data_IF_461248248456
#
_entry.id   IF_461248248456
#
_cell.length_a   1.000
_cell.length_b   1.000
_cell.length_c   1.000
_cell.angle_alpha   90.00
_cell.angle_beta   90.00
_cell.angle_gamma   90.00
#
_symmetry.space_group_name_H-M   'P 1'
#
loop_
_entity.id
_entity.type
_entity.pdbx_description
1 polymer ?
#
# COMPACT_ATOMS: atom_id res chain seq x y z
N UNK A 1 -20.91 4.75 10.41
CA UNK A 1 -19.73 5.19 11.12
C UNK A 1 -19.54 3.68 11.50
N UNK A 2 -18.72 2.85 10.94
CA UNK A 2 -17.58 2.06 10.73
C UNK A 2 -17.35 1.07 11.58
N UNK A 3 -18.17 -0.02 10.61
CA UNK A 3 -17.08 -1.58 11.28
C UNK A 3 -15.71 -1.11 11.28
N UNK A 4 -15.24 -0.59 10.40
CA UNK A 4 -13.61 -0.48 9.96
C UNK A 4 -13.04 0.16 11.23
N UNK A 5 -13.42 1.19 12.19
CA UNK A 5 -12.86 1.52 13.13
C UNK A 5 -12.97 0.28 14.53
N UNK A 6 -14.11 -0.31 14.20
CA UNK A 6 -14.34 -1.65 15.84
C UNK A 6 -13.01 -2.43 15.27
N UNK A 7 -12.94 -2.61 14.30
CA UNK A 7 -12.02 -4.34 13.45
C UNK A 7 -10.22 -3.57 14.25
N UNK A 8 -10.06 -2.38 13.82
CA UNK A 8 -8.50 -1.62 14.38
C UNK A 8 -8.55 -2.13 15.81
N UNK A 9 -9.29 -0.66 16.79
CA UNK A 9 -9.32 -0.97 18.11
C UNK A 9 -9.41 -2.01 18.43
N UNK A 10 -9.89 -3.19 17.88
CA UNK A 10 -9.24 -4.66 18.71
C UNK A 10 -8.55 -5.48 18.32
N UNK A 11 -7.78 -5.21 17.16
CA UNK A 11 -6.63 -5.83 16.74
C UNK A 11 -5.36 -4.86 16.91
N UNK A 12 -5.13 -3.82 16.88
CA UNK A 12 -4.09 -3.30 17.81
C UNK A 12 -3.53 -3.39 18.79
N UNK A 13 -4.40 -3.96 20.29
CA UNK A 13 -3.97 -4.16 21.44
C UNK A 13 -3.52 -5.25 21.49
N UNK A 14 -3.72 -6.55 20.32
CA UNK A 14 -2.93 -8.22 19.98
C UNK A 14 -2.06 -8.17 19.14
N UNK A 15 -2.16 -6.94 18.17
CA UNK A 15 -0.94 -7.47 17.02
C UNK A 15 0.23 -7.20 17.56
N UNK A 16 1.16 -7.69 17.49
CA UNK A 16 2.77 -7.10 17.29
C UNK A 16 3.44 -6.89 16.04
N UNK A 17 2.13 -6.86 14.81
CA UNK A 17 2.66 -6.19 13.68
C UNK A 17 2.22 -5.20 13.70
N UNK A 18 2.96 -4.02 12.31
CA UNK A 18 2.75 -2.66 12.45
C UNK A 18 1.67 -2.58 11.54
N UNK A 19 0.31 -1.75 11.91
CA UNK A 19 -0.77 -2.14 11.07
C UNK A 19 -1.11 -0.76 10.06
N UNK A 20 -1.60 -0.74 9.20
CA UNK A 20 -1.80 0.38 8.11
C UNK A 20 -3.29 0.85 8.02
N UNK A 21 -3.73 1.94 8.17
CA UNK A 21 -4.92 2.38 7.71
C UNK A 21 -5.33 2.59 6.13
N UNK A 22 -5.68 1.80 5.55
CA UNK A 22 -5.77 1.38 4.43
C UNK A 22 -7.35 2.38 3.97
N UNK A 23 -7.55 3.59 4.22
CA UNK A 23 -8.43 4.63 3.51
C UNK A 23 -7.92 5.09 2.70
N UNK A 24 -9.34 6.16 1.81
CA UNK A 24 -9.19 7.05 0.92
C UNK A 24 -9.05 8.56 2.15
N UNK A 25 -7.95 8.76 2.62
CA UNK A 25 -7.75 10.21 3.65
C UNK A 25 -7.35 11.22 2.90
N UNK A 26 -8.64 11.91 2.70
CA UNK A 26 -8.85 13.17 2.57
C UNK A 26 -8.25 14.44 3.22
N UNK A 27 -8.26 14.36 4.38
CA UNK A 27 -8.54 15.41 5.85
C UNK A 27 -7.38 15.14 6.58
N UNK A 28 -7.12 15.65 7.70
CA UNK A 28 -6.13 15.36 8.70
C UNK A 28 -6.87 14.83 9.45
N UNK A 29 -7.87 15.29 9.97
CA UNK A 29 -8.44 14.80 11.18
C UNK A 29 -8.54 12.84 10.87
N UNK A 30 -8.55 12.39 9.68
CA UNK A 30 -8.48 11.17 9.55
C UNK A 30 -7.09 10.34 10.08
N UNK A 31 -6.35 11.61 9.95
CA UNK A 31 -4.86 11.20 10.21
C UNK A 31 -5.10 10.57 11.61
N UNK A 32 -5.33 11.86 12.48
CA UNK A 32 -5.69 11.58 14.13
C UNK A 32 -6.46 10.41 14.45
N UNK A 33 -7.49 10.35 13.66
CA UNK A 33 -8.33 9.11 14.22
C UNK A 33 -7.77 7.48 13.41
N UNK A 34 -6.68 7.81 12.82
CA UNK A 34 -5.29 6.75 12.36
C UNK A 34 -4.82 6.78 13.69
N UNK A 35 -3.81 7.40 14.02
CA UNK A 35 -2.89 7.58 15.39
C UNK A 35 -3.71 6.85 16.54
N UNK A 36 -5.12 7.31 17.14
CA UNK A 36 -5.82 7.03 17.90
C UNK A 36 -6.19 5.87 18.04
N UNK A 37 -6.35 5.27 16.59
CA UNK A 37 -6.94 3.91 16.49
C UNK A 37 -5.95 3.02 16.43
N UNK A 38 -4.75 3.43 16.86
CA UNK A 38 -3.05 2.99 16.84
C UNK A 38 -2.67 2.31 15.65
N UNK A 39 -2.80 2.94 14.40
CA UNK A 39 -2.15 2.41 13.10
C UNK A 39 -1.02 2.85 13.49
N UNK A 40 0.28 2.15 12.95
CA UNK A 40 1.23 2.83 12.53
C UNK A 40 1.88 3.22 10.70
N UNK A 41 0.91 2.90 10.02
CA UNK A 41 0.99 3.50 8.74
C UNK A 41 -0.63 4.15 8.13
N UNK A 42 -0.41 4.64 7.23
CA UNK A 42 -1.68 5.02 6.51
C UNK A 42 -1.13 5.74 4.88
N UNK A 43 -2.15 5.04 4.06
CA UNK A 43 -2.55 5.40 3.04
C UNK A 43 -2.71 6.89 2.49
N UNK A 44 -1.86 7.52 1.30
CA UNK A 44 -2.48 8.39 0.61
C UNK A 44 -2.51 7.93 -1.11
N UNK A 45 -3.33 8.07 -1.69
CA UNK A 45 -3.76 7.76 -2.90
C UNK A 45 -3.51 8.96 -3.91
N UNK A 46 -2.48 9.20 -5.25
CA UNK A 46 -2.14 10.39 -5.83
C UNK A 46 -3.42 10.91 -6.57
N UNK A 47 -3.94 9.90 -7.17
CA UNK A 47 -5.01 9.46 -7.93
C UNK A 47 -6.31 10.66 -6.98
N UNK A 48 -6.52 10.59 -5.96
CA UNK A 48 -7.60 11.19 -5.36
C UNK A 48 -7.40 12.73 -4.60
N UNK A 49 -5.76 12.97 -4.62
CA UNK A 49 -5.60 14.57 -4.06
C UNK A 49 -5.13 15.19 -4.94
N UNK A 50 -5.30 16.75 -4.86
CA UNK A 50 -4.32 17.73 -5.56
C UNK A 50 -2.55 17.46 -4.77
N UNK A 51 -1.94 18.37 -5.41
CA UNK A 51 -0.55 18.61 -4.69
C UNK A 51 -0.51 19.15 -3.61
N UNK A 52 -1.31 19.98 -3.06
CA UNK A 52 -1.33 21.18 -2.23
C UNK A 52 -1.35 20.15 -0.65
N UNK A 53 -2.89 19.18 -1.01
CA UNK A 53 -3.04 18.42 -0.38
C UNK A 53 -2.44 17.42 -0.26
N UNK A 54 -2.12 16.48 -1.23
CA UNK A 54 -1.36 15.23 -0.75
C UNK A 54 0.24 15.76 0.23
N UNK A 55 1.08 17.36 -0.26
CA UNK A 55 2.00 17.21 0.52
C UNK A 55 1.93 17.99 1.53
N UNK A 56 0.44 18.27 2.10
CA UNK A 56 0.27 18.62 3.52
C UNK A 56 -0.09 17.38 4.29
N UNK A 57 -0.97 16.47 3.80
CA UNK A 57 -1.35 15.40 4.45
C UNK A 57 -0.07 14.67 4.52
N UNK A 58 0.95 14.15 4.02
CA UNK A 58 2.18 13.81 3.60
C UNK A 58 2.36 14.21 4.97
N UNK A 59 3.32 15.34 4.57
CA UNK A 59 3.60 15.98 5.95
C UNK A 59 3.72 15.78 7.39
N UNK A 60 1.80 16.38 7.83
CA UNK A 60 1.07 16.10 8.91
C UNK A 60 1.31 14.63 9.06
N UNK A 61 0.96 13.52 8.58
CA UNK A 61 1.65 12.11 8.66
C UNK A 61 2.97 12.11 9.30
N UNK A 62 4.06 12.16 8.83
CA UNK A 62 5.44 12.00 9.28
C UNK A 62 5.78 12.96 10.15
N UNK A 63 5.00 13.97 10.37
CA UNK A 63 5.46 14.80 11.64
C UNK A 63 5.04 14.33 13.05
N UNK A 64 3.76 13.45 12.87
CA UNK A 64 3.12 12.39 13.93
C UNK A 64 3.93 10.92 14.01
N UNK A 65 4.86 10.87 13.34
CA UNK A 65 5.42 9.55 13.03
C UNK A 65 4.73 8.20 12.23
N UNK A 66 3.84 8.35 11.74
CA UNK A 66 3.18 7.60 11.07
C UNK A 66 4.37 7.21 9.45
N UNK A 67 4.67 6.12 9.33
CA UNK A 67 4.84 5.66 7.89
C UNK A 67 3.83 5.86 6.47
N UNK A 68 3.80 6.32 5.69
CA UNK A 68 2.73 6.93 4.62
C UNK A 68 3.03 5.73 3.30
N UNK A 69 1.95 4.61 3.03
CA UNK A 69 1.90 4.39 1.79
C UNK A 69 1.61 5.24 0.70
N UNK A 70 1.92 5.57 -0.51
CA UNK A 70 1.88 6.66 -1.29
C UNK A 70 1.20 5.93 -2.35
N UNK A 71 -0.10 5.91 -2.82
CA UNK A 71 -0.41 4.55 -3.75
C UNK A 71 -0.14 5.51 -5.04
N UNK A 72 -0.06 4.78 -6.36
CA UNK A 72 0.24 5.54 -7.63
C UNK A 72 -0.68 4.19 -8.69
N UNK A 73 -0.82 5.24 -9.59
CA UNK A 73 -1.57 3.93 -10.97
C UNK A 73 -0.80 3.84 -12.38
N UNK A 74 -0.13 4.85 -12.45
CA UNK A 74 1.01 5.28 -13.93
C UNK A 74 1.81 5.95 -13.52
N UNK A 75 2.41 6.57 -14.69
CA UNK A 75 3.49 7.18 -14.35
C UNK A 75 3.50 8.88 -13.87
N UNK A 76 2.73 9.54 -14.51
CA UNK A 76 2.33 11.30 -13.90
C UNK A 76 2.13 10.81 -12.64
N UNK A 77 1.35 10.27 -12.04
CA UNK A 77 1.19 9.54 -10.44
C UNK A 77 2.13 9.20 -10.07
N UNK A 78 3.05 8.29 -10.49
CA UNK A 78 4.85 7.98 -9.78
C UNK A 78 5.71 9.17 -9.27
N UNK A 79 5.64 10.26 -10.77
CA UNK A 79 6.32 11.86 -10.67
C UNK A 79 6.33 12.63 -9.49
N UNK A 80 4.54 12.47 -9.07
CA UNK A 80 4.38 13.31 -8.13
C UNK A 80 4.44 13.06 -6.78
N UNK A 81 5.01 11.32 -6.48
CA UNK A 81 5.20 10.35 -5.70
C UNK A 81 6.50 10.90 -5.39
N UNK A 82 7.56 10.90 -6.41
CA UNK A 82 9.01 10.85 -6.09
C UNK A 82 9.07 12.48 -5.92
N UNK A 83 8.35 13.61 -6.65
CA UNK A 83 8.54 15.15 -6.28
C UNK A 83 8.14 15.47 -4.79
N UNK A 84 7.69 14.34 -4.30
CA UNK A 84 6.69 14.41 -3.18
C UNK A 84 8.06 14.51 -2.24
N UNK A 85 9.07 13.20 -2.49
CA UNK A 85 10.07 12.59 -1.61
C UNK A 85 9.59 11.33 -1.14
N UNK A 86 8.47 10.50 -1.50
CA UNK A 86 8.04 9.38 -0.74
C UNK A 86 8.69 8.40 -1.18
N UNK A 87 9.33 7.51 0.51
CA UNK A 87 10.31 7.00 0.60
C UNK A 87 9.49 5.08 0.31
N UNK A 88 8.21 5.18 1.01
CA UNK A 88 7.21 4.48 0.75
C UNK A 88 6.28 4.08 -0.75
N UNK A 89 6.28 3.39 -1.56
CA UNK A 89 5.47 3.89 -2.80
C UNK A 89 4.75 2.56 -3.01
N UNK A 90 3.29 2.33 -3.47
CA UNK A 90 2.53 1.33 -3.62
C UNK A 90 1.84 1.70 -4.65
N UNK A 91 2.92 0.50 -6.21
CA UNK A 91 1.91 0.67 -7.38
C UNK A 91 0.71 -0.19 -7.19
N UNK A 92 -0.96 0.01 -7.31
CA UNK A 92 -1.47 -0.27 -7.53
C UNK A 92 -1.77 -1.03 -9.35
N UNK A 93 -1.82 -2.02 -9.60
CA UNK A 93 -2.19 -3.02 -10.38
C UNK A 93 -3.34 -2.86 -11.19
N UNK A 94 -4.40 -2.18 -10.36
CA UNK A 94 -5.85 -2.31 -10.35
C UNK A 94 -6.43 -0.35 -11.31
N UNK A 95 -6.54 -0.63 -12.22
CA UNK A 95 -7.13 0.74 -13.02
C UNK A 95 -8.32 1.29 -12.13
N UNK A 96 -8.65 1.96 -11.83
CA UNK A 96 -9.64 2.38 -10.70
C UNK A 96 -10.75 3.07 -11.59
N UNK A 97 -10.27 3.19 -13.13
CA UNK A 97 -12.10 3.35 -14.15
C UNK A 97 -12.13 2.44 -14.71
N UNK A 98 -11.82 1.21 -14.85
CA UNK A 98 -12.17 0.17 -15.70
C UNK A 98 -12.61 -1.00 -14.74
N UNK A 99 -11.84 -1.27 -13.40
CA UNK A 99 -11.68 -1.87 -12.31
C UNK A 99 -10.33 -3.37 -13.15
N UNK A 100 -9.77 -3.30 -14.26
CA UNK A 100 -8.99 -4.40 -14.54
C UNK A 100 -7.63 -4.24 -13.81
N UNK A 101 -7.18 -5.25 -13.45
CA UNK A 101 -5.50 -5.53 -12.99
C UNK A 101 -5.12 -5.97 -13.99
N UNK A 102 -3.75 -5.29 -13.83
CA UNK A 102 -2.39 -6.16 -15.07
C UNK A 102 -1.23 -5.81 -14.61
N UNK A 103 -0.21 -6.54 -13.64
CA UNK A 103 0.96 -6.62 -13.20
C UNK A 103 2.20 -6.04 -14.47
N UNK A 104 1.86 -6.16 -15.32
CA UNK A 104 2.63 -5.03 -16.02
C UNK A 104 2.94 -3.38 -15.45
N UNK A 105 1.92 -3.26 -14.91
CA UNK A 105 1.79 -1.75 -14.10
C UNK A 105 3.18 -1.85 -13.52
N UNK A 106 2.97 -2.73 -12.55
CA UNK A 106 4.26 -2.63 -11.27
C UNK A 106 5.70 -2.88 -12.47
N UNK A 107 5.84 -3.72 -13.37
CA UNK A 107 6.91 -4.03 -14.32
C UNK A 107 7.76 -2.54 -15.03
N UNK A 108 6.42 -1.76 -15.22
CA UNK A 108 6.32 -0.54 -16.12
C UNK A 108 7.47 0.90 -14.71
N UNK A 109 6.63 0.34 -13.59
CA UNK A 109 6.56 1.57 -13.14
C UNK A 109 7.63 1.73 -12.17
N UNK A 110 7.98 0.29 -11.64
CA UNK A 110 9.29 0.16 -10.75
C UNK A 110 10.81 0.48 -11.61
N UNK A 111 10.73 0.52 -12.78
CA UNK A 111 12.06 0.98 -13.72
C UNK A 111 12.58 2.54 -13.20
N UNK A 112 11.39 3.29 -13.06
CA UNK A 112 11.41 4.82 -12.03
C UNK A 112 12.24 5.26 -11.18
N UNK A 113 12.49 3.64 -10.29
CA UNK A 113 12.29 4.56 -8.51
C UNK A 113 13.32 3.49 -8.13
N UNK A 114 14.50 4.54 -7.84
CA UNK A 114 15.83 4.54 -7.35
C UNK A 114 15.63 3.23 -6.15
N UNK A 115 16.70 2.80 -5.77
CA UNK A 115 17.34 2.00 -4.35
C UNK A 115 16.96 2.41 -3.24
N UNK A 116 16.72 3.70 -2.78
CA UNK A 116 16.39 4.39 -1.65
C UNK A 116 14.86 4.59 -1.46
N UNK A 117 14.00 3.85 -2.49
CA UNK A 117 12.37 3.81 -2.28
C UNK A 117 12.32 2.78 -2.20
N UNK A 118 11.05 2.13 -1.22
CA UNK A 118 10.74 1.02 -0.68
C UNK A 118 9.18 0.97 -1.56
N UNK A 119 9.20 -0.11 -2.72
CA UNK A 119 8.02 -0.65 -3.76
C UNK A 119 7.12 -1.72 -2.99
N UNK A 120 5.78 -1.12 -3.00
CA UNK A 120 5.06 -2.20 -2.93
C UNK A 120 3.74 -2.64 -3.90
N UNK A 121 3.81 -3.67 -4.50
CA UNK A 121 2.95 -4.48 -5.49
C UNK A 121 1.61 -4.17 -5.11
N UNK A 122 0.31 -3.94 -5.43
CA UNK A 122 -0.97 -3.79 -4.77
C UNK A 122 -1.71 -4.27 -5.67
N UNK A 123 -2.98 -5.40 -5.72
CA UNK A 123 -3.82 -5.45 -6.70
C UNK A 123 -3.52 -6.79 -7.28
N UNK A 124 -4.30 -8.10 -7.90
CA UNK A 124 -4.00 -8.38 -9.12
C UNK A 124 -3.00 -9.21 -8.84
N UNK A 125 -2.56 -9.58 -7.20
CA UNK A 125 -1.55 -11.10 -6.83
C UNK A 125 -2.39 -12.35 -6.31
N UNK A 126 -2.74 -13.42 -7.19
CA UNK A 126 -3.25 -14.17 -7.12
C UNK A 126 -2.40 -15.57 -7.17
N UNK A 127 -1.56 -15.62 -7.28
CA UNK A 127 -0.53 -17.36 -7.18
C UNK A 127 0.71 -16.77 -6.93
N UNK A 128 1.66 -18.01 -6.56
CA UNK A 128 2.94 -17.91 -6.38
C UNK A 128 4.23 -16.96 -7.60
N UNK A 129 3.47 -17.63 -8.75
CA UNK A 129 4.13 -16.62 -9.71
C UNK A 129 3.87 -15.38 -9.97
N UNK A 130 2.80 -14.81 -9.56
CA UNK A 130 2.40 -13.48 -9.90
C UNK A 130 3.19 -12.67 -8.96
N UNK A 131 3.30 -13.81 -7.26
CA UNK A 131 4.24 -12.54 -6.14
C UNK A 131 5.44 -12.60 -7.13
N UNK A 132 6.61 -13.80 -7.13
CA UNK A 132 7.88 -14.14 -7.97
C UNK A 132 7.96 -12.73 -9.31
N UNK A 133 7.07 -12.61 -9.96
CA UNK A 133 7.30 -11.87 -11.32
C UNK A 133 7.45 -10.31 -10.45
N UNK A 134 6.16 -9.72 -9.52
CA UNK A 134 6.51 -8.72 -8.90
C UNK A 134 7.87 -8.32 -8.30
N UNK A 135 8.22 -9.11 -7.54
CA UNK A 135 9.84 -9.04 -6.95
C UNK A 135 10.65 -9.33 -8.12
N UNK A 136 10.44 -9.77 -8.71
CA UNK A 136 11.89 -9.71 -10.20
C UNK A 136 12.15 -8.17 -10.78
N UNK A 137 10.37 -7.81 -10.94
CA UNK A 137 10.19 -6.49 -11.19
C UNK A 137 10.88 -5.28 -10.12
N UNK A 138 11.42 -5.84 -9.13
CA UNK A 138 11.51 -4.46 -8.07
C UNK A 138 11.10 -4.03 -7.08
N UNK A 139 9.84 -5.00 -7.14
CA UNK A 139 9.05 -4.62 -5.45
C UNK A 139 9.43 -5.10 -4.46
N UNK A 140 9.55 -4.69 -3.61
CA UNK A 140 10.13 -5.11 -2.26
C UNK A 140 9.18 -5.61 -1.07
N UNK A 141 7.91 -5.58 -1.55
CA UNK A 141 6.83 -6.64 -0.36
C UNK A 141 5.32 -6.66 -2.03
N UNK A 142 4.48 -7.14 -1.24
CA UNK A 142 3.14 -7.08 -2.06
C UNK A 142 2.42 -6.73 -0.96
N UNK A 143 1.09 -6.09 -1.39
CA UNK A 143 -0.46 -6.04 -0.45
C UNK A 143 -1.44 -6.37 -1.38
N UNK A 144 -1.81 -7.58 -0.32
CA UNK A 144 -2.70 -8.73 -1.09
C UNK A 144 -3.77 -9.05 0.02
N UNK A 145 -5.45 -8.70 -0.55
CA UNK A 145 -6.29 -8.81 0.50
C UNK A 145 -7.20 -9.88 -0.19
N UNK A 146 -7.64 -9.48 -1.35
CA UNK A 146 -9.06 -10.34 -2.05
C UNK A 146 -8.17 -11.60 -2.43
N UNK A 147 -7.27 -11.88 -2.62
CA UNK A 147 -6.95 -13.11 -2.64
C UNK A 147 -6.74 -14.38 -1.73
N UNK A 148 -6.24 -13.46 -0.62
CA UNK A 148 -6.56 -14.00 1.04
C UNK A 148 -7.71 -14.28 1.48
N UNK A 149 -8.47 -13.66 1.45
CA UNK A 149 -9.93 -13.15 1.80
C UNK A 149 -10.72 -14.81 1.09
N UNK A 150 -10.40 -14.69 0.00
CA UNK A 150 -10.77 -16.05 -0.78
C UNK A 150 -10.48 -17.43 -0.82
N UNK A 151 -9.27 -17.44 -0.31
CA UNK A 151 -8.00 -18.56 -0.24
C UNK A 151 -9.17 -19.49 1.33
N UNK A 152 -8.97 -20.52 0.93
CA UNK A 152 -9.74 -21.98 1.62
C UNK A 152 -8.59 -22.04 3.27
N UNK A 153 -7.29 -21.87 2.81
CA UNK A 153 -6.52 -21.75 4.27
C UNK A 153 -5.37 -20.47 3.56
N UNK A 154 -5.67 -19.23 4.36
CA UNK A 154 -4.91 -17.80 4.13
C UNK A 154 -3.66 -17.87 4.76
N UNK A 155 -3.51 -18.99 5.72
CA UNK A 155 -2.10 -19.29 6.35
C UNK A 155 -1.22 -19.79 5.61
N UNK A 156 -1.93 -20.87 5.08
CA UNK A 156 -1.02 -21.91 4.42
C UNK A 156 -0.79 -21.09 2.60
N UNK A 157 -1.52 -20.37 2.17
CA UNK A 157 -1.27 -19.34 1.17
C UNK A 157 -0.46 -18.75 1.50
N UNK A 158 -0.37 -17.48 2.16
CA UNK A 158 0.71 -16.71 3.03
C UNK A 158 2.01 -17.45 2.71
N UNK A 159 2.17 -18.54 3.88
CA UNK A 159 3.41 -19.41 4.03
C UNK A 159 3.87 -19.74 2.73
N UNK A 160 3.30 -20.00 1.77
CA UNK A 160 3.96 -20.85 -0.10
C UNK A 160 4.60 -19.27 -0.07
N UNK A 161 4.02 -18.14 -0.29
CA UNK A 161 4.35 -16.95 -0.88
C UNK A 161 5.59 -16.39 -0.25
N UNK A 162 5.97 -16.40 1.22
CA UNK A 162 6.68 -16.25 1.80
C UNK A 162 7.85 -17.30 1.92
N UNK A 163 8.08 -18.63 1.26
CA UNK A 163 8.99 -19.55 0.90
C UNK A 163 9.72 -19.01 -0.41
N UNK A 164 8.90 -18.71 -1.50
CA UNK A 164 9.19 -17.89 -2.48
C UNK A 164 10.79 -17.06 -2.37
N UNK A 165 10.89 -15.99 -1.66
CA UNK A 165 11.62 -15.20 -1.35
C UNK A 165 12.78 -15.78 -0.61
N UNK A 166 12.76 -17.01 -0.11
CA UNK A 166 13.98 -17.38 0.82
C UNK A 166 14.65 -18.75 -0.07
N UNK A 167 14.22 -19.20 -1.53
CA UNK A 167 14.44 -19.32 -2.52
C UNK A 167 15.83 -19.46 -3.16
#
# INVERSE_FOLDING_TARGET
>A
MGSEMCIRDRISPVSNIPLIRKDFIRHEIQIYEAIISGADAILLIVAALDDETLKRLYQEARDFQLDVLVEVHDLPEMERALDLGADLIGINNRNLKTFKTDLATTEQLADEVGDDVLLVSESGIKTAADCLRVLEAGANAILVGETLMKANNPAETMQQWLDIRLS
#
